data_IF_297772557793
#
_entry.id   IF_297772557793
#
_cell.length_a   1.000
_cell.length_b   1.000
_cell.length_c   1.000
_cell.angle_alpha   90.00
_cell.angle_beta   90.00
_cell.angle_gamma   90.00
#
_symmetry.space_group_name_H-M   'P 1'
#
loop_
_entity.id
_entity.type
_entity.pdbx_description
1 polymer ?
#
# COMPACT_ATOMS: atom_id res chain seq x y z
N UNK A 1 -69.59 -58.33 -32.26
CA UNK A 1 -69.03 -58.79 -33.14
C UNK A 1 -68.71 -57.67 -34.01
N UNK A 2 -67.53 -57.12 -34.70
CA UNK A 2 -66.13 -57.76 -34.69
C UNK A 2 -65.38 -57.18 -35.79
N UNK A 3 -64.43 -57.04 -35.20
CA UNK A 3 -63.00 -56.62 -36.50
C UNK A 3 -62.71 -55.27 -37.09
N UNK A 4 -61.50 -54.61 -36.65
CA UNK A 4 -60.86 -54.23 -37.63
C UNK A 4 -60.59 -53.48 -38.77
N UNK A 5 -59.57 -52.51 -39.03
CA UNK A 5 -59.10 -52.29 -40.23
C UNK A 5 -59.17 -51.23 -41.35
N UNK A 6 -58.68 -49.87 -41.47
CA UNK A 6 -56.73 -49.16 -41.43
C UNK A 6 -57.23 -47.96 -42.67
N UNK A 7 -55.64 -47.42 -42.65
CA UNK A 7 -55.43 -46.71 -43.38
C UNK A 7 -55.90 -45.44 -44.02
N UNK A 8 -55.38 -43.82 -43.89
CA UNK A 8 -54.62 -43.30 -44.92
C UNK A 8 -54.51 -42.08 -44.50
N UNK A 9 -52.49 -41.51 -44.01
CA UNK A 9 -52.46 -40.65 -44.18
C UNK A 9 -52.77 -39.50 -44.86
N UNK A 10 -52.20 -38.01 -44.31
CA UNK A 10 -51.77 -36.53 -44.48
C UNK A 10 -51.72 -35.80 -43.84
N UNK A 11 -50.87 -35.72 -43.68
CA UNK A 11 -49.74 -34.43 -42.89
C UNK A 11 -49.38 -33.01 -43.52
N UNK A 12 -50.34 -31.86 -43.27
CA UNK A 12 -49.99 -30.68 -44.07
C UNK A 12 -48.70 -29.90 -42.98
N UNK A 13 -47.66 -29.74 -43.48
CA UNK A 13 -46.56 -29.24 -43.33
C UNK A 13 -47.07 -27.51 -43.25
N UNK A 14 -47.10 -27.12 -42.00
CA UNK A 14 -47.17 -25.36 -42.40
C UNK A 14 -46.37 -24.64 -41.16
N UNK A 15 -45.00 -24.35 -41.27
CA UNK A 15 -44.01 -23.38 -40.80
C UNK A 15 -44.40 -22.51 -39.73
N UNK A 16 -43.82 -22.84 -38.38
CA UNK A 16 -43.35 -22.13 -37.24
C UNK A 16 -42.37 -20.67 -37.83
N UNK A 17 -42.77 -19.96 -38.15
CA UNK A 17 -42.04 -18.89 -38.02
C UNK A 17 -41.42 -18.16 -37.00
N UNK A 18 -39.93 -18.64 -36.91
CA UNK A 18 -39.18 -18.49 -35.97
C UNK A 18 -39.00 -17.04 -35.90
N UNK A 19 -39.49 -15.83 -35.35
CA UNK A 19 -39.03 -14.41 -35.38
C UNK A 19 -38.08 -14.36 -34.42
N UNK A 20 -36.99 -14.26 -35.41
CA UNK A 20 -35.42 -14.09 -34.85
C UNK A 20 -35.44 -12.32 -34.42
N UNK A 21 -35.83 -11.83 -33.37
CA UNK A 21 -35.48 -10.41 -33.14
C UNK A 21 -33.91 -10.56 -32.69
N UNK A 22 -33.77 -9.91 -34.04
CA UNK A 22 -32.18 -9.38 -34.14
C UNK A 22 -32.03 -8.13 -32.73
N UNK A 23 -31.65 -8.67 -32.04
CA UNK A 23 -30.84 -8.01 -30.98
C UNK A 23 -29.59 -6.95 -31.79
N UNK A 24 -30.02 -6.10 -32.07
CA UNK A 24 -28.85 -5.38 -32.56
C UNK A 24 -27.77 -5.11 -31.68
N UNK A 25 -27.08 -6.12 -31.42
CA UNK A 25 -25.41 -5.49 -30.65
C UNK A 25 -25.21 -4.26 -30.77
N UNK A 26 -25.53 -3.19 -30.27
CA UNK A 26 -25.42 -1.40 -30.00
C UNK A 26 -24.07 -1.61 -29.53
N UNK A 27 -22.98 -0.87 -29.48
CA UNK A 27 -21.62 -0.77 -29.47
C UNK A 27 -21.75 -0.75 -27.86
N UNK A 28 -21.10 -2.00 -27.36
CA UNK A 28 -20.59 -1.67 -25.67
C UNK A 28 -19.92 -0.46 -25.44
N UNK A 29 -20.57 0.63 -25.17
CA UNK A 29 -19.69 1.78 -24.98
C UNK A 29 -18.24 2.05 -24.27
N UNK A 30 -17.36 2.56 -25.33
CA UNK A 30 -16.20 2.34 -24.34
C UNK A 30 -16.07 2.70 -22.66
N UNK A 31 -17.07 4.04 -22.64
CA UNK A 31 -17.11 4.58 -21.36
C UNK A 31 -17.88 3.53 -20.10
N UNK A 32 -18.61 2.76 -20.43
CA UNK A 32 -19.45 1.50 -20.37
C UNK A 32 -17.80 0.36 -18.95
N UNK A 33 -17.60 0.10 -19.98
CA UNK A 33 -16.42 -0.86 -19.81
C UNK A 33 -15.37 -0.23 -19.06
N UNK A 34 -14.24 0.70 -19.21
CA UNK A 34 -13.93 2.13 -18.82
C UNK A 34 -14.29 2.11 -17.40
N UNK A 35 -15.49 2.48 -17.31
CA UNK A 35 -16.43 2.11 -15.87
C UNK A 35 -16.45 1.27 -14.66
N UNK A 36 -16.37 -0.11 -15.69
CA UNK A 36 -16.09 -1.26 -14.58
C UNK A 36 -14.75 -1.71 -14.72
N UNK A 37 -14.03 -1.43 -15.67
CA UNK A 37 -12.89 -1.47 -15.52
C UNK A 37 -11.77 -0.59 -13.96
N UNK A 38 -12.28 0.43 -13.83
CA UNK A 38 -11.69 1.58 -12.80
C UNK A 38 -12.40 0.76 -11.85
N UNK A 39 -13.62 0.79 -11.08
CA UNK A 39 -14.51 -0.20 -10.24
C UNK A 39 -13.71 -1.43 -9.62
N UNK A 40 -13.50 -1.84 -10.76
CA UNK A 40 -12.39 -3.28 -10.52
C UNK A 40 -10.99 -2.96 -9.77
N UNK A 41 -10.25 -2.11 -10.31
CA UNK A 41 -9.16 -1.76 -9.80
C UNK A 41 -9.23 -1.12 -8.88
N UNK A 42 -10.04 -0.29 -8.44
CA UNK A 42 -10.27 0.70 -7.13
C UNK A 42 -10.52 -0.80 -5.91
N UNK A 43 -11.38 -1.88 -6.62
CA UNK A 43 -11.74 -2.87 -5.36
C UNK A 43 -10.63 -4.18 -5.35
N UNK A 44 -9.52 -3.94 -6.65
CA UNK A 44 -8.17 -4.35 -6.22
C UNK A 44 -7.20 -3.40 -5.46
N UNK A 45 -7.26 -2.61 -5.35
CA UNK A 45 -6.75 -1.64 -4.80
C UNK A 45 -6.99 -1.84 -2.91
N UNK A 46 -8.33 -2.05 -2.89
CA UNK A 46 -8.76 -1.86 -1.52
C UNK A 46 -8.52 -3.33 -0.78
N UNK A 47 -8.62 -3.87 -1.27
CA UNK A 47 -7.97 -5.46 -1.12
C UNK A 47 -6.48 -5.85 -1.05
N UNK A 48 -6.22 -5.01 -1.45
CA UNK A 48 -4.38 -4.94 -1.02
C UNK A 48 -4.05 -4.44 -0.05
N UNK A 49 -4.85 -3.15 0.13
CA UNK A 49 -4.77 -2.02 1.32
C UNK A 49 -5.21 -3.06 3.06
N UNK A 50 -6.47 -3.60 2.78
CA UNK A 50 -7.25 -4.55 3.67
C UNK A 50 -6.50 -5.97 4.12
N UNK A 51 -5.09 -5.88 3.17
CA UNK A 51 -4.56 -7.47 3.64
C UNK A 51 -4.98 -8.29 2.99
N UNK A 52 -6.48 -8.25 2.35
CA UNK A 52 -6.94 -9.49 1.73
C UNK A 52 -6.21 -10.37 0.43
N UNK A 53 -5.82 -9.16 -0.20
CA UNK A 53 -4.69 -9.54 -1.61
C UNK A 53 -3.34 -9.21 -0.67
N UNK A 54 -2.35 -10.42 -0.83
CA UNK A 54 -1.24 -10.02 -0.32
C UNK A 54 -0.38 -11.02 -1.06
N UNK A 55 0.81 -11.12 -1.49
CA UNK A 55 2.12 -11.49 -2.12
C UNK A 55 2.01 -11.76 -3.69
N UNK A 56 1.54 -10.25 -4.00
CA UNK A 56 1.21 -9.79 -5.51
C UNK A 56 2.55 -9.06 -6.49
N UNK A 57 2.90 -9.68 -7.65
CA UNK A 57 4.50 -9.25 -7.78
C UNK A 57 4.53 -7.66 -8.34
N UNK A 58 3.39 -7.42 -9.32
CA UNK A 58 3.20 -6.22 -10.01
C UNK A 58 1.95 -5.68 -9.49
N UNK A 59 1.27 -4.37 -9.61
CA UNK A 59 0.54 -4.19 -10.01
C UNK A 59 -0.27 -5.03 -11.74
N UNK A 60 -1.59 -5.10 -11.27
CA UNK A 60 -1.92 -5.66 -12.81
C UNK A 60 -2.03 -4.41 -13.63
N UNK A 61 -1.62 -4.40 -15.23
CA UNK A 61 -1.83 -3.93 -16.35
C UNK A 61 -2.67 -3.33 -16.46
N UNK A 62 -3.90 -3.88 -16.43
CA UNK A 62 -5.43 -3.22 -16.41
C UNK A 62 -5.40 -1.83 -15.57
N UNK A 63 -4.75 -1.89 -14.40
CA UNK A 63 -4.70 -0.84 -13.30
C UNK A 63 -3.63 -0.59 -12.97
N UNK A 64 -2.58 -0.22 -13.86
CA UNK A 64 -1.76 0.63 -13.75
C UNK A 64 -2.07 2.03 -13.84
N UNK A 65 -2.78 2.40 -15.18
CA UNK A 65 -3.36 4.14 -14.97
C UNK A 65 -4.43 4.24 -14.13
N UNK A 66 -4.92 3.39 -13.19
CA UNK A 66 -5.66 3.54 -11.89
C UNK A 66 -4.73 3.85 -11.29
N UNK A 67 -3.83 3.10 -11.01
CA UNK A 67 -2.46 3.59 -9.45
C UNK A 67 -1.95 4.82 -10.41
N UNK A 68 -1.83 5.05 -10.72
CA UNK A 68 -1.41 5.78 -11.55
C UNK A 68 -1.95 7.56 -11.09
N UNK A 69 -3.33 7.65 -11.38
CA UNK A 69 -4.31 8.50 -11.13
C UNK A 69 -4.71 8.35 -9.83
N UNK A 70 -4.63 7.11 -9.20
CA UNK A 70 -4.40 7.64 -7.51
C UNK A 70 -3.60 8.16 -6.90
N UNK A 71 -2.08 8.22 -7.43
CA UNK A 71 -0.86 8.51 -6.22
C UNK A 71 -0.04 9.58 -7.21
N UNK A 72 -1.05 10.42 -8.15
CA UNK A 72 -0.26 12.06 -8.65
C UNK A 72 -0.85 12.78 -7.14
N UNK A 73 0.08 14.12 -7.70
CA UNK A 73 0.19 15.22 -6.78
C UNK A 73 -1.43 15.63 -6.08
N UNK A 74 -2.81 15.71 -7.25
CA UNK A 74 -4.13 15.98 -7.00
C UNK A 74 -4.85 14.29 -6.64
N UNK A 75 -4.31 13.26 -6.71
CA UNK A 75 -5.20 12.04 -6.32
C UNK A 75 -5.65 11.77 -4.97
N UNK A 76 -6.11 10.64 -4.91
CA UNK A 76 -6.53 10.46 -3.62
C UNK A 76 -5.96 9.87 -3.01
N UNK A 77 -4.57 9.37 -2.61
CA UNK A 77 -3.46 8.43 -1.95
C UNK A 77 -3.06 10.16 -1.19
N UNK A 78 -3.05 11.14 -1.28
CA UNK A 78 -2.98 12.35 -0.43
C UNK A 78 -4.00 12.76 0.72
N UNK A 79 -5.17 12.86 0.07
CA UNK A 79 -6.21 12.89 1.10
C UNK A 79 -6.49 11.74 1.54
N UNK A 80 -5.86 10.51 1.38
CA UNK A 80 -6.06 9.36 2.01
C UNK A 80 -5.03 8.85 3.26
N UNK A 81 -4.14 9.80 2.73
CA UNK A 81 -2.72 9.52 3.83
C UNK A 81 -2.85 10.51 4.85
N UNK A 82 -3.79 11.71 4.30
CA UNK A 82 -3.77 13.04 5.61
C UNK A 82 -5.15 12.95 6.44
N UNK A 83 -6.08 11.96 6.01
CA UNK A 83 -6.87 10.83 7.21
C UNK A 83 -6.37 10.20 8.26
N UNK A 84 -5.39 9.30 7.63
CA UNK A 84 -4.70 8.33 8.27
C UNK A 84 -4.04 9.57 9.32
N UNK A 85 -3.44 10.07 9.17
CA UNK A 85 -2.63 11.11 9.55
C UNK A 85 -2.81 11.91 10.52
N UNK A 86 -4.53 12.39 10.68
CA UNK A 86 -5.27 12.91 11.06
C UNK A 86 -6.08 12.28 12.35
N UNK A 87 -6.16 10.78 11.87
CA UNK A 87 -6.42 10.00 12.75
C UNK A 87 -5.36 9.58 13.83
N UNK A 88 -4.65 9.44 13.42
CA UNK A 88 -3.36 9.42 14.30
C UNK A 88 -3.26 10.28 15.43
N UNK A 89 -3.46 11.45 15.37
CA UNK A 89 -3.19 13.03 15.72
C UNK A 89 -4.34 13.09 17.27
N UNK A 90 -5.49 12.38 16.77
CA UNK A 90 -6.90 12.12 17.62
C UNK A 90 -6.79 11.05 18.35
N UNK A 91 -5.52 9.83 18.17
CA UNK A 91 -5.59 9.18 19.23
C UNK A 91 -4.04 9.42 19.82
N UNK A 92 -3.32 10.13 19.17
CA UNK A 92 -2.05 11.14 20.01
C UNK A 92 -2.83 11.97 20.94
N UNK A 93 -3.62 12.52 20.71
CA UNK A 93 -4.35 13.55 21.77
C UNK A 93 -4.91 12.71 23.48
N UNK A 94 -5.26 11.97 23.25
CA UNK A 94 -5.84 10.44 24.44
C UNK A 94 -4.44 10.10 24.93
N UNK A 95 -3.47 10.15 24.72
CA UNK A 95 -2.34 9.75 25.45
C UNK A 95 -1.75 10.36 26.50
N UNK A 96 -1.79 9.87 28.00
CA UNK A 96 -0.60 10.20 29.03
C UNK A 96 0.53 9.63 28.77
N UNK A 97 1.35 10.76 28.49
CA UNK A 97 2.87 9.99 28.66
C UNK A 97 3.42 9.96 29.70
N UNK A 98 4.44 8.73 30.21
CA UNK A 98 4.76 8.60 31.28
C UNK A 98 5.67 9.88 31.68
N UNK A 99 6.87 9.99 30.69
CA UNK A 99 7.62 11.52 30.64
C UNK A 99 9.05 11.35 31.15
N UNK A 100 9.24 9.14 31.26
CA UNK A 100 10.74 8.94 31.79
C UNK A 100 11.44 8.95 30.57
N UNK A 101 11.27 9.50 29.48
CA UNK A 101 12.11 9.23 28.38
C UNK A 101 11.89 7.79 27.45
N UNK A 102 11.42 7.27 27.53
CA UNK A 102 11.00 5.90 26.93
C UNK A 102 9.53 5.81 26.21
N UNK A 103 8.96 6.76 26.18
CA UNK A 103 7.65 6.84 25.45
C UNK A 103 8.18 6.67 23.62
N UNK A 104 7.93 5.90 23.00
CA UNK A 104 8.08 6.18 21.62
C UNK A 104 7.35 6.16 20.80
N UNK A 105 7.69 5.92 19.52
CA UNK A 105 6.90 5.79 18.13
C UNK A 105 7.66 5.13 17.34
N UNK A 106 7.61 4.62 16.28
CA UNK A 106 8.22 3.85 15.19
C UNK A 106 7.49 4.33 13.76
N UNK A 107 8.23 4.66 12.79
CA UNK A 107 8.13 4.87 11.59
C UNK A 107 9.02 4.19 10.78
N UNK A 108 8.23 3.46 9.51
CA UNK A 108 9.37 2.92 8.42
C UNK A 108 9.23 4.61 7.98
N UNK A 109 10.19 3.94 6.43
CA UNK A 109 10.81 5.06 5.76
C UNK A 109 10.10 5.06 4.67
N UNK A 110 10.22 4.03 3.51
CA UNK A 110 10.32 5.00 2.04
C UNK A 110 8.12 4.50 2.01
N UNK A 111 7.77 5.40 1.21
CA UNK A 111 6.24 5.64 1.14
C UNK A 111 5.46 5.93 2.65
N UNK A 112 6.45 6.21 3.63
CA UNK A 112 5.86 6.49 4.36
C UNK A 112 6.42 8.20 5.41
N UNK A 113 7.54 8.02 5.45
CA UNK A 113 8.27 9.52 5.24
C UNK A 113 9.09 9.91 4.16
N UNK A 114 8.95 9.26 3.59
CA UNK A 114 10.11 9.83 1.74
C UNK A 114 9.33 8.90 0.89
N UNK A 115 8.80 10.07 -0.09
CA UNK A 115 7.96 9.65 -1.43
C UNK A 115 9.36 8.99 -2.65
N UNK A 116 8.94 7.66 -2.95
CA UNK A 116 9.83 7.33 -4.00
C UNK A 116 8.55 7.22 -5.12
N UNK A 117 7.41 8.04 -5.02
CA UNK A 117 6.51 8.20 -6.04
C UNK A 117 7.14 8.64 -7.46
N UNK A 118 8.17 9.56 -7.45
CA UNK A 118 8.84 9.77 -8.83
C UNK A 118 10.22 8.76 -9.09
N UNK A 119 10.35 7.81 -8.68
CA UNK A 119 11.10 6.54 -8.63
C UNK A 119 10.53 5.60 -9.61
N UNK A 120 9.11 5.69 -9.07
CA UNK A 120 8.38 4.18 -9.70
C UNK A 120 7.03 5.16 -10.92
N UNK A 121 7.40 6.40 -11.20
CA UNK A 121 6.85 6.96 -13.11
C UNK A 121 7.74 6.75 -13.39
N UNK A 122 9.08 6.14 -13.56
CA UNK A 122 9.58 5.77 -14.26
C UNK A 122 9.10 4.38 -14.33
N UNK A 123 8.63 3.73 -13.53
CA UNK A 123 8.99 2.21 -13.51
C UNK A 123 7.05 2.08 -13.31
N UNK A 124 5.74 2.48 -14.11
CA UNK A 124 4.79 2.55 -14.52
C UNK A 124 4.16 2.35 -13.22
N UNK A 125 4.34 3.12 -11.77
CA UNK A 125 3.42 2.60 -10.89
C UNK A 125 3.36 1.51 -9.99
N UNK A 126 4.23 0.74 -10.23
CA UNK A 126 4.07 -0.74 -9.57
C UNK A 126 4.11 -1.52 -10.66
N UNK A 127 4.01 -1.23 -12.17
CA UNK A 127 3.72 -2.64 -12.88
C UNK A 127 5.16 -2.92 -13.78
N UNK A 128 5.94 -2.43 -13.48
CA UNK A 128 7.03 -3.40 -13.57
C UNK A 128 7.83 -3.53 -12.14
N UNK A 129 8.17 -5.49 -12.29
CA UNK A 129 8.98 -6.24 -11.66
C UNK A 129 10.23 -5.02 -10.25
N UNK A 130 9.90 -5.08 -9.16
CA UNK A 130 11.21 -4.38 -8.55
C UNK A 130 12.36 -4.72 -8.97
N UNK A 131 13.29 -3.66 -9.10
CA UNK A 131 14.69 -3.75 -9.31
C UNK A 131 15.38 -2.92 -8.85
N UNK A 132 15.94 -4.02 -7.20
CA UNK A 132 17.22 -3.49 -6.59
C UNK A 132 18.24 -2.67 -7.01
N UNK A 133 18.88 -2.90 -8.14
CA UNK A 133 19.88 -1.90 -8.56
C UNK A 133 19.60 -0.82 -8.73
N UNK A 134 18.11 -0.51 -9.88
CA UNK A 134 18.07 0.83 -9.97
C UNK A 134 17.43 1.85 -8.80
N UNK A 135 16.78 0.59 -7.75
CA UNK A 135 16.54 1.43 -6.39
C UNK A 135 17.33 2.06 -5.42
N UNK A 136 18.28 1.29 -5.56
CA UNK A 136 20.18 1.53 -4.88
C UNK A 136 20.16 2.93 -5.69
N UNK A 137 20.39 2.80 -6.65
CA UNK A 137 21.16 3.80 -7.70
C UNK A 137 19.85 5.40 -7.88
N UNK A 138 18.84 5.15 -6.97
CA UNK A 138 17.73 6.13 -6.82
C UNK A 138 17.80 6.41 -5.95
N UNK A 139 17.87 6.00 -4.80
CA UNK A 139 18.40 6.16 -3.35
C UNK A 139 19.54 6.95 -3.11
N UNK A 140 20.45 7.04 -3.99
CA UNK A 140 21.77 7.35 -4.09
C UNK A 140 21.93 8.65 -4.87
N UNK A 141 20.79 8.91 -5.49
CA UNK A 141 20.43 10.40 -6.36
C UNK A 141 19.81 11.34 -5.06
N UNK A 142 20.09 10.67 -3.64
CA UNK A 142 19.42 11.87 -2.75
C UNK A 142 17.97 13.00 -2.81
N UNK A 143 17.46 12.20 -3.98
CA UNK A 143 16.01 13.24 -4.37
C UNK A 143 15.08 13.25 -3.48
N UNK A 144 14.47 12.02 -2.83
CA UNK A 144 12.97 11.54 -2.12
C UNK A 144 12.51 12.62 -1.83
N UNK A 145 11.49 13.34 -2.11
CA UNK A 145 10.62 13.85 -1.22
C UNK A 145 9.79 13.92 0.09
N UNK A 146 9.44 14.58 1.19
CA UNK A 146 8.59 14.47 2.06
C UNK A 146 7.11 14.01 1.71
N UNK A 147 6.93 13.01 2.52
CA UNK A 147 5.21 12.84 2.25
C UNK A 147 4.95 14.04 3.10
N UNK A 148 3.89 15.44 3.15
CA UNK A 148 3.79 16.36 4.16
C UNK A 148 2.90 15.85 4.84
N UNK A 149 1.94 15.06 5.01
CA UNK A 149 1.40 14.58 6.24
C UNK A 149 2.10 14.11 6.65
N UNK A 150 2.93 13.08 6.51
CA UNK A 150 3.88 12.59 7.64
C UNK A 150 5.00 13.12 8.45
N UNK A 151 5.40 14.41 7.62
CA UNK A 151 5.86 15.42 8.13
C UNK A 151 5.58 16.46 8.87
N UNK A 152 4.28 16.49 8.86
CA UNK A 152 3.47 17.19 10.24
C UNK A 152 3.54 16.33 11.11
N UNK A 153 2.68 15.49 11.10
CA UNK A 153 2.97 14.31 12.46
C UNK A 153 4.03 13.50 13.20
N UNK A 154 5.16 13.27 12.38
CA UNK A 154 6.50 13.56 12.86
C UNK A 154 6.87 14.76 13.85
N UNK A 155 6.84 16.01 13.13
CA UNK A 155 7.01 17.24 13.75
C UNK A 155 5.81 17.20 15.11
N UNK A 156 5.01 17.15 14.87
CA UNK A 156 3.58 17.13 15.82
C UNK A 156 4.52 15.77 17.17
N UNK A 157 4.84 14.53 16.44
CA UNK A 157 4.91 13.59 17.83
C UNK A 157 6.55 14.28 18.77
N UNK A 158 7.36 14.35 17.86
CA UNK A 158 8.53 15.23 18.46
C UNK A 158 8.06 16.01 19.29
N UNK A 159 7.12 17.41 18.87
CA UNK A 159 6.82 18.20 20.07
C UNK A 159 6.09 17.89 21.35
N UNK A 160 5.59 16.90 21.03
CA UNK A 160 4.98 15.87 22.41
C UNK A 160 6.03 15.36 22.91
N UNK A 161 6.96 15.46 22.89
CA UNK A 161 7.98 14.09 23.39
C UNK A 161 8.30 13.10 23.37
N UNK A 162 7.74 12.57 22.57
CA UNK A 162 7.77 11.04 21.92
C UNK A 162 9.20 10.83 21.38
N UNK A 163 9.79 9.55 21.77
CA UNK A 163 11.26 9.20 21.23
C UNK A 163 10.74 8.55 19.81
N UNK A 164 11.15 9.03 18.56
CA UNK A 164 11.21 8.32 17.04
C UNK A 164 12.34 7.23 16.70
N UNK A 165 12.00 6.45 16.74
CA UNK A 165 12.56 5.24 15.89
C UNK A 165 12.37 5.19 14.41
N UNK A 166 12.93 5.44 13.74
CA UNK A 166 12.74 4.94 11.97
C UNK A 166 13.43 3.91 11.75
N UNK A 167 12.69 2.56 11.38
CA UNK A 167 12.75 1.55 11.02
C UNK A 167 12.39 0.74 9.76
N UNK A 168 13.50 0.67 8.80
CA UNK A 168 13.17 0.25 7.63
C UNK A 168 14.17 -0.72 6.73
N UNK A 169 13.56 -1.24 5.84
CA UNK A 169 13.99 -2.28 4.77
C UNK A 169 15.22 -2.19 4.45
N UNK A 170 15.23 -0.73 4.40
CA UNK A 170 17.07 -0.35 3.50
C UNK A 170 18.38 -0.86 4.53
N UNK A 171 19.24 -1.01 3.55
CA UNK A 171 20.35 -1.73 4.17
C UNK A 171 21.33 -0.77 4.71
N UNK A 172 22.01 -1.25 5.51
CA UNK A 172 23.37 -0.18 6.07
C UNK A 172 24.09 0.74 5.17
N UNK A 173 24.63 -0.37 3.96
CA UNK A 173 25.21 0.50 2.54
C UNK A 173 24.38 1.58 2.24
N UNK A 174 22.76 1.63 2.82
CA UNK A 174 22.44 2.80 2.14
C UNK A 174 21.96 3.98 2.84
N UNK A 175 22.81 3.89 4.18
CA UNK A 175 22.77 4.66 5.50
C UNK A 175 22.96 6.47 5.48
N UNK A 176 23.68 6.33 4.73
CA UNK A 176 24.16 8.01 4.36
C UNK A 176 23.31 8.50 3.62
N UNK A 177 22.77 7.90 2.39
CA UNK A 177 22.00 8.86 1.31
C UNK A 177 20.68 8.69 2.22
N UNK A 178 20.31 7.65 2.75
CA UNK A 178 19.36 8.05 3.88
C UNK A 178 19.32 8.67 4.46
N UNK A 179 19.99 9.24 5.49
CA UNK A 179 20.22 9.76 6.28
C UNK A 179 20.05 11.86 5.66
N UNK A 180 20.79 11.93 4.25
CA UNK A 180 20.61 13.01 3.63
C UNK A 180 19.24 13.24 2.99
N UNK A 181 18.68 12.37 2.95
CA UNK A 181 17.44 12.58 1.83
C UNK A 181 16.19 13.15 3.55
N UNK A 182 16.09 12.07 4.52
CA UNK A 182 15.68 12.56 5.57
C UNK A 182 15.51 14.15 6.20
N UNK A 183 17.11 14.13 6.38
CA UNK A 183 17.48 15.66 6.50
C UNK A 183 16.50 16.64 5.40
N UNK A 184 16.94 16.30 4.24
CA UNK A 184 16.50 17.51 3.21
C UNK A 184 15.24 17.38 3.27
N UNK A 185 14.70 16.52 3.50
CA UNK A 185 13.01 16.61 3.31
C UNK A 185 12.38 17.11 4.71
N UNK A 186 13.43 17.77 5.71
CA UNK A 186 12.64 17.81 7.06
C UNK A 186 12.65 17.21 8.12
N UNK A 187 13.01 15.78 7.85
CA UNK A 187 13.32 15.29 8.98
C UNK A 187 14.65 15.09 10.34
N UNK A 188 14.28 15.79 11.60
CA UNK A 188 15.54 15.54 12.51
C UNK A 188 14.91 15.28 13.39
N UNK A 189 15.91 15.08 14.44
CA UNK A 189 15.97 14.42 15.70
C UNK A 189 15.46 13.43 16.33
N UNK A 190 15.71 12.36 15.36
CA UNK A 190 14.76 10.87 15.39
C UNK A 190 15.86 10.13 17.09
N UNK A 191 15.50 9.10 17.70
CA UNK A 191 16.21 8.46 18.62
C UNK A 191 17.01 7.54 18.17
N UNK A 192 16.83 6.83 16.92
CA UNK A 192 17.14 5.69 16.84
C UNK A 192 16.63 5.67 15.11
N UNK A 193 17.90 5.23 14.14
CA UNK A 193 18.28 4.90 12.58
C UNK A 193 18.17 3.49 12.34
N UNK A 194 17.26 2.77 12.43
CA UNK A 194 17.71 1.17 12.30
C UNK A 194 17.43 0.58 10.74
N UNK A 195 18.82 0.01 10.13
CA UNK A 195 18.22 -0.37 8.86
C UNK A 195 19.07 -1.80 9.01
N UNK A 196 18.59 -2.51 8.29
CA UNK A 196 19.22 -4.08 7.90
C UNK A 196 20.78 -4.11 8.31
N UNK A 197 21.55 -4.80 8.54
CA UNK A 197 22.40 -4.76 8.93
C UNK A 197 22.94 -6.09 7.79
N UNK A 198 24.12 -6.42 7.77
CA UNK A 198 24.79 -7.07 6.65
C UNK A 198 24.97 -8.60 7.06
N UNK A 199 24.28 -9.07 7.90
CA UNK A 199 23.44 -10.34 8.00
C UNK A 199 22.29 -10.52 8.29
N UNK A 200 21.52 -9.23 7.85
CA UNK A 200 19.80 -9.24 7.61
C UNK A 200 19.45 -8.87 6.34
N UNK A 201 20.48 -8.43 5.20
CA UNK A 201 19.86 -8.33 3.98
C UNK A 201 19.51 -9.38 3.08
N UNK A 202 18.47 -9.41 2.71
CA UNK A 202 17.07 -9.99 2.20
C UNK A 202 16.56 -10.79 3.29
N UNK A 203 16.67 -10.10 4.45
CA UNK A 203 15.87 -11.37 5.62
C UNK A 203 14.45 -10.20 5.23
N UNK A 204 13.08 -11.04 5.11
CA UNK A 204 11.77 -10.49 5.21
C UNK A 204 11.63 -9.83 6.07
N UNK A 205 10.12 -8.54 5.79
CA UNK A 205 10.50 -7.80 6.42
C UNK A 205 9.50 -8.11 7.60
N UNK A 206 8.60 -8.92 7.55
CA UNK A 206 7.69 -9.80 8.56
C UNK A 206 8.51 -10.42 9.89
N UNK A 207 9.59 -10.59 9.32
CA UNK A 207 10.84 -11.25 10.31
C UNK A 207 11.09 -10.44 11.12
N UNK A 208 11.66 -9.31 10.33
CA UNK A 208 12.71 -8.42 10.74
C UNK A 208 12.56 -7.51 11.34
N UNK A 209 10.80 -6.49 11.32
CA UNK A 209 10.68 -5.10 11.67
C UNK A 209 10.27 -5.77 12.84
N UNK A 210 9.57 -7.00 13.44
CA UNK A 210 9.30 -7.17 14.62
C UNK A 210 10.37 -7.54 15.57
N UNK A 211 11.35 -8.27 14.94
CA UNK A 211 12.74 -8.57 16.01
C UNK A 211 13.71 -7.29 16.37
N UNK A 212 13.28 -6.20 14.98
CA UNK A 212 13.77 -5.37 15.77
C UNK A 212 12.76 -3.92 16.86
N UNK A 213 11.66 -4.29 16.77
CA UNK A 213 10.84 -3.38 17.84
C UNK A 213 11.03 -4.20 19.09
N UNK A 214 11.10 -5.55 19.31
CA UNK A 214 11.38 -6.08 20.18
C UNK A 214 12.53 -5.98 21.04
N UNK A 215 13.77 -5.60 20.07
CA UNK A 215 14.57 -4.73 21.07
C UNK A 215 14.62 -3.57 21.19
N UNK A 216 13.63 -2.34 21.02
CA UNK A 216 13.37 -1.97 21.34
C UNK A 216 12.72 -2.00 22.78
N UNK A 217 11.74 -2.40 22.96
CA UNK A 217 10.64 -3.26 23.52
C UNK A 217 11.55 -3.41 25.02
N UNK A 218 12.91 -4.47 24.83
CA UNK A 218 13.78 -4.95 25.54
C UNK A 218 14.94 -3.77 26.52
N UNK A 219 15.04 -2.34 25.90
CA UNK A 219 15.67 -1.35 25.93
C UNK A 219 14.67 -0.78 26.75
N UNK A 220 13.26 -1.12 27.11
CA UNK A 220 12.46 -0.12 28.09
C UNK A 220 11.66 0.29 27.25
N UNK A 221 11.53 1.05 26.12
CA UNK A 221 10.45 1.58 25.31
C UNK A 221 9.41 0.98 24.97
N UNK A 222 8.15 2.29 25.53
CA UNK A 222 7.19 1.80 25.12
C UNK A 222 6.63 2.43 24.18
N UNK A 223 5.90 1.22 23.01
CA UNK A 223 5.68 1.57 21.54
C UNK A 223 4.18 2.21 21.57
N UNK A 224 3.93 3.34 21.82
CA UNK A 224 2.52 4.03 21.82
C UNK A 224 1.68 3.74 20.05
N UNK A 225 2.92 4.24 19.09
CA UNK A 225 2.07 4.15 17.76
C UNK A 225 3.85 3.22 16.81
N UNK A 226 2.72 2.89 15.66
CA UNK A 226 4.06 2.61 14.57
C UNK A 226 2.85 2.87 13.45
N UNK A 227 3.80 3.56 12.70
CA UNK A 227 3.63 4.13 11.48
C UNK A 227 4.24 3.38 9.90
N UNK A 228 3.45 2.76 8.77
CA UNK A 228 4.32 2.22 7.89
C UNK A 228 2.93 2.26 6.85
N UNK A 229 3.61 1.61 5.36
CA UNK A 229 2.72 2.15 4.17
C UNK A 229 2.32 0.56 4.05
N UNK A 230 3.35 -0.43 4.63
CA UNK A 230 3.05 -1.90 3.88
C UNK A 230 2.39 -2.94 5.60
N UNK A 231 1.88 -3.63 5.56
CA UNK A 231 1.43 -4.78 6.92
C UNK A 231 2.44 -5.36 7.40
N UNK A 232 3.59 -5.27 6.97
CA UNK A 232 4.78 -5.91 7.12
C UNK A 232 5.64 -5.00 8.45
N UNK A 233 5.44 -4.01 8.71
CA UNK A 233 5.63 -2.57 8.94
C UNK A 233 5.19 -3.08 10.81
N UNK A 234 3.83 -3.67 10.31
CA UNK A 234 3.02 -2.86 11.39
C UNK A 234 2.64 -4.32 12.29
N UNK A 235 2.49 -5.34 11.65
CA UNK A 235 2.12 -6.30 12.44
C UNK A 235 3.31 -7.45 13.12
N UNK A 236 2.71 -8.69 13.55
CA UNK A 236 3.68 -9.70 13.90
C UNK A 236 3.93 -9.26 15.58
N UNK A 237 4.74 -10.23 16.51
CA UNK A 237 5.46 -9.68 17.76
C UNK A 237 6.08 -8.21 17.90
N UNK A 238 5.64 -8.05 19.30
CA UNK A 238 6.17 -6.62 19.72
C UNK A 238 5.26 -5.38 18.56
N UNK A 239 4.20 -5.75 18.20
CA UNK A 239 3.00 -4.30 17.76
C UNK A 239 3.19 -3.19 18.70
N UNK A 240 3.31 -2.26 18.13
CA UNK A 240 2.92 -0.84 19.09
C UNK A 240 1.51 -0.91 19.91
N UNK A 241 1.59 0.09 21.02
CA UNK A 241 -0.34 -0.07 21.34
C UNK A 241 -1.38 0.25 19.88
N UNK A 242 -0.74 0.62 19.35
CA UNK A 242 -1.65 1.02 17.66
C UNK A 242 -0.76 0.97 16.74
N UNK A 243 -1.33 0.56 15.65
CA UNK A 243 -0.56 0.27 14.30
C UNK A 243 -1.35 1.42 13.19
N UNK A 244 -0.89 1.82 12.26
CA UNK A 244 -1.71 2.80 11.46
C UNK A 244 -0.79 2.71 9.99
N UNK A 245 -2.00 2.11 9.11
CA UNK A 245 -1.37 1.65 7.55
C UNK A 245 -1.77 3.22 6.96
N UNK A 246 -0.40 3.72 6.29
CA UNK A 246 -0.89 4.60 4.94
C UNK A 246 -0.59 3.89 3.79
N UNK A 247 -1.95 4.13 2.88
CA UNK A 247 -1.74 3.84 1.65
C UNK A 247 -0.63 3.85 1.02
N UNK A 248 -0.35 2.54 0.48
CA UNK A 248 0.35 2.01 -1.10
C UNK A 248 0.62 1.10 -2.00
N UNK A 249 -0.63 1.47 -2.97
CA UNK A 249 -0.91 0.52 -3.72
C UNK A 249 0.10 0.04 -5.08
N UNK A 250 1.81 0.63 -5.11
CA UNK A 250 2.59 0.63 -5.89
C UNK A 250 3.09 -0.65 -6.04
N UNK A 251 3.57 -1.76 -4.36
CA UNK A 251 4.51 -2.32 -4.12
C UNK A 251 3.93 -3.22 -2.96
N UNK A 252 3.89 -4.94 -3.16
CA UNK A 252 3.80 -5.51 -1.65
C UNK A 252 5.12 -5.79 -1.22
N UNK A 253 5.41 -5.80 -0.06
CA UNK A 253 6.52 -6.29 0.89
C UNK A 253 5.86 -7.25 2.16
N UNK A 254 6.55 -8.61 2.15
CA UNK A 254 6.17 -9.27 3.13
C UNK A 254 7.55 -9.56 4.09
#
# INVERSE_FOLDING_TARGET
MAFVLASVAIFPFLLFLLLLGTASANGLSKSKLSGRSASRCEGWRLSVESGNLRDWDVVPSKCVGYVQKYMMTAGQYWEDSKVAVFTILEYVKTLKLVGDGKDAWVFDIDETLLSNIPYYQQHEYGGKAFDSKTFEAWVLEMKSPALPSSLLLYNRLLARGFKIFLLTGRDESQRNGTVHNLFQAGYKGWAGLILRGVNEQGSQASAYKPEKRAELVKKGYRLWGSVGDQWSDLSGPYEASRSFKLPNPMYYIS
#
